data_IF_854890202507
#
_entry.id   IF_854890202507
#
_cell.length_a   1.000
_cell.length_b   1.000
_cell.length_c   1.000
_cell.angle_alpha   90.00
_cell.angle_beta   90.00
_cell.angle_gamma   90.00
#
_symmetry.space_group_name_H-M   'P 1'
#
loop_
_entity.id
_entity.type
_entity.pdbx_description
1 polymer ?
#
# COMPACT_ATOMS: atom_id res chain seq x y z
N UNK A 1 3.49 -13.50 19.47
CA UNK A 1 4.54 -13.01 18.60
C UNK A 1 4.29 -11.03 18.34
N UNK A 2 5.45 -10.55 18.17
CA UNK A 2 5.38 -8.71 18.42
C UNK A 2 5.26 -8.68 17.07
N UNK A 3 3.93 -7.78 17.24
CA UNK A 3 3.83 -7.08 15.62
C UNK A 3 4.86 -6.32 15.05
N UNK A 4 4.97 -6.77 14.16
CA UNK A 4 6.44 -6.34 13.43
C UNK A 4 6.20 -4.90 12.89
N UNK A 5 7.15 -4.30 13.46
CA UNK A 5 6.93 -2.84 13.18
C UNK A 5 6.74 -2.48 12.11
N UNK A 6 6.02 -0.92 11.79
CA UNK A 6 6.33 -0.18 10.69
C UNK A 6 7.61 -0.40 9.66
N UNK A 7 9.00 -0.02 10.26
CA UNK A 7 9.98 0.27 10.04
C UNK A 7 10.68 -1.36 9.36
N UNK A 8 10.41 -2.41 10.20
CA UNK A 8 10.72 -3.61 10.00
C UNK A 8 9.95 -4.11 8.46
N UNK A 9 8.69 -3.57 8.29
CA UNK A 9 7.92 -3.89 7.78
C UNK A 9 7.96 -3.33 6.21
N UNK A 10 8.37 -1.64 6.43
CA UNK A 10 8.93 -1.09 5.29
C UNK A 10 10.20 -2.04 4.74
N UNK A 11 11.27 -2.25 5.90
CA UNK A 11 12.82 -3.05 5.03
C UNK A 11 12.38 -4.29 4.27
N UNK A 12 11.42 -4.85 4.76
CA UNK A 12 10.69 -5.92 4.25
C UNK A 12 10.80 -5.85 2.95
N UNK A 13 9.43 -4.79 2.24
CA UNK A 13 9.36 -4.41 1.58
C UNK A 13 9.62 -2.94 0.91
N UNK A 14 10.47 -2.65 0.36
CA UNK A 14 11.36 -1.79 -0.26
C UNK A 14 10.34 -0.77 -0.88
N UNK A 15 9.51 -1.74 -2.00
CA UNK A 15 8.41 -0.81 -2.72
C UNK A 15 7.33 0.08 -1.72
N UNK A 16 7.47 0.30 -0.28
CA UNK A 16 6.77 1.02 0.62
C UNK A 16 7.98 2.11 1.41
N UNK A 17 8.77 2.10 0.38
CA UNK A 17 10.10 3.07 1.85
C UNK A 17 9.80 4.14 1.81
N UNK A 18 9.31 4.73 -0.02
CA UNK A 18 9.33 6.33 0.50
C UNK A 18 7.08 6.53 0.57
N UNK A 19 6.13 5.97 1.15
CA UNK A 19 4.96 5.63 1.37
C UNK A 19 5.05 6.69 2.70
N UNK A 20 3.73 6.93 3.25
CA UNK A 20 4.20 8.31 4.30
C UNK A 20 3.47 7.19 5.50
N UNK A 21 4.02 7.42 6.63
CA UNK A 21 3.61 6.32 7.80
C UNK A 21 2.05 6.52 8.01
N UNK A 22 1.61 7.74 7.94
CA UNK A 22 0.19 7.98 8.07
C UNK A 22 -1.17 7.25 6.75
N UNK A 23 -0.23 6.55 5.91
CA UNK A 23 -0.64 5.81 4.96
C UNK A 23 -1.15 4.14 5.36
N UNK A 24 -0.35 4.14 6.74
CA UNK A 24 -0.55 2.53 6.94
C UNK A 24 -1.31 2.70 8.24
N UNK A 25 -2.25 1.68 8.42
CA UNK A 25 -3.14 1.33 9.58
C UNK A 25 -2.66 -0.58 9.87
N UNK A 26 -2.59 -0.88 11.37
CA UNK A 26 -2.20 -2.40 11.86
C UNK A 26 -3.48 -1.97 12.40
N UNK A 27 -4.14 -3.87 11.46
CA UNK A 27 -5.35 -4.29 11.81
C UNK A 27 -5.21 -5.64 11.47
N UNK A 28 -5.72 -6.67 12.63
CA UNK A 28 -5.81 -7.66 12.84
C UNK A 28 -4.17 -8.31 12.56
N UNK A 29 -3.52 -8.33 13.06
CA UNK A 29 -2.07 -8.73 12.87
C UNK A 29 -1.40 -8.40 11.49
N UNK A 30 -1.40 -7.57 10.63
CA UNK A 30 -1.48 -6.87 8.96
C UNK A 30 -1.25 -5.47 9.31
N UNK A 31 -0.51 -5.05 8.75
CA UNK A 31 0.02 -3.71 7.96
C UNK A 31 -1.06 -3.62 6.88
N UNK A 32 -2.09 -2.64 7.07
CA UNK A 32 -3.01 -2.53 5.78
C UNK A 32 -2.49 -1.08 5.12
N UNK A 33 -2.62 -0.55 3.91
CA UNK A 33 -1.67 0.54 3.06
C UNK A 33 -3.61 1.19 2.58
N UNK A 34 -3.33 2.25 2.81
CA UNK A 34 -4.31 3.51 1.68
C UNK A 34 -4.60 2.85 1.12
N UNK A 35 -5.80 3.16 0.03
CA UNK A 35 -6.26 2.85 -1.34
C UNK A 35 -5.24 3.61 -2.11
N UNK A 36 -5.30 5.25 -1.54
CA UNK A 36 -4.81 6.44 -2.47
C UNK A 36 -3.18 6.12 -2.17
N UNK A 37 -1.99 5.17 -1.29
CA UNK A 37 -0.99 5.37 -1.29
C UNK A 37 -0.98 3.91 -2.50
N UNK A 38 -1.94 3.09 -2.58
CA UNK A 38 -1.36 1.85 -3.07
C UNK A 38 -1.58 1.96 -4.52
N UNK A 39 -2.58 2.99 -5.07
CA UNK A 39 -2.80 3.94 -6.53
C UNK A 39 -1.36 4.94 -6.86
N UNK A 40 -0.72 5.55 -6.14
CA UNK A 40 0.37 6.65 -6.72
C UNK A 40 1.48 4.93 -6.58
N UNK A 41 1.56 3.78 -5.67
CA UNK A 41 2.30 3.25 -6.17
C UNK A 41 2.45 2.60 -8.01
N UNK A 42 1.12 2.39 -7.65
CA UNK A 42 0.68 1.49 -9.22
C UNK A 42 1.17 2.43 -10.26
N UNK A 43 0.72 3.61 -10.74
CA UNK A 43 1.26 4.64 -11.23
C UNK A 43 2.33 4.50 -11.58
N UNK A 44 3.60 4.71 -10.53
CA UNK A 44 5.10 5.24 -10.12
C UNK A 44 5.54 3.69 -11.01
N UNK A 45 5.11 2.56 -10.79
CA UNK A 45 6.03 1.45 -11.55
C UNK A 45 4.96 1.03 -12.37
N UNK A 46 4.26 1.53 -12.89
CA UNK A 46 3.16 1.75 -14.43
C UNK A 46 2.50 0.13 -14.62
N UNK A 47 1.75 -0.17 -13.04
CA UNK A 47 1.28 -1.43 -12.97
C UNK A 47 0.13 -0.82 -13.54
N UNK A 48 -0.35 -1.72 -15.04
CA UNK A 48 -1.63 -1.65 -15.46
C UNK A 48 -2.86 -2.06 -15.25
N UNK A 49 -2.68 -3.55 -14.61
CA UNK A 49 -3.89 -4.11 -14.03
C UNK A 49 -4.12 -3.92 -12.43
N UNK A 50 -3.04 -3.60 -11.80
CA UNK A 50 -3.49 -3.27 -10.84
C UNK A 50 -4.27 -1.32 -10.50
N UNK A 51 -3.67 -0.69 -11.35
CA UNK A 51 -4.53 0.64 -11.74
C UNK A 51 -6.05 0.87 -12.30
N UNK A 52 -6.48 -0.67 -13.29
CA UNK A 52 -7.72 -0.74 -13.60
C UNK A 52 -8.56 -1.40 -12.62
N UNK A 53 -7.81 -2.30 -11.37
CA UNK A 53 -8.57 -3.17 -10.19
C UNK A 53 -8.89 -2.34 -9.33
N UNK A 54 -8.02 -0.77 -9.37
CA UNK A 54 -7.89 0.14 -8.43
C UNK A 54 -9.29 1.18 -9.03
N UNK A 55 -9.58 1.56 -10.14
CA UNK A 55 -10.44 2.49 -10.87
C UNK A 55 -11.56 1.65 -10.62
N UNK A 56 -11.76 0.39 -10.72
CA UNK A 56 -13.17 -0.56 -10.62
C UNK A 56 -13.39 -0.29 -9.15
N UNK A 57 -12.63 -0.37 -8.50
CA UNK A 57 -12.89 -0.32 -7.01
C UNK A 57 -13.83 0.99 -6.57
N UNK A 58 -13.22 1.99 -6.78
CA UNK A 58 -13.46 3.32 -6.82
C UNK A 58 -14.52 3.71 -7.62
N UNK A 59 -14.86 3.04 -8.11
CA UNK A 59 -16.54 3.41 -9.02
C UNK A 59 -16.06 4.44 -10.30
N UNK A 60 -15.22 4.79 -10.73
CA UNK A 60 -14.52 5.40 -12.07
C UNK A 60 -14.60 4.84 -12.82
N UNK A 61 -15.72 3.54 -13.41
CA UNK A 61 -15.79 3.17 -14.41
C UNK A 61 -17.62 2.88 -14.95
#
# INVERSE_FOLDING_TARGET
MDPVSLSEFKRQFPIFKDVPDNEFIYHNGKWLISLKATKQLAYQHKNKELIKYINEVEGKV
#
